data_IF_098725983212
#
_entry.id   IF_098725983212
#
_cell.length_a   1.000
_cell.length_b   1.000
_cell.length_c   1.000
_cell.angle_alpha   90.00
_cell.angle_beta   90.00
_cell.angle_gamma   90.00
#
_symmetry.space_group_name_H-M   'P 1'
#
loop_
_entity.id
_entity.type
_entity.pdbx_description
1 polymer ?
#
# COMPACT_ATOMS: atom_id res chain seq x y z
N UNK A 1 15.47 -2.21 33.29
CA UNK A 1 15.23 -2.76 32.34
C UNK A 1 15.15 -1.83 31.11
N UNK A 2 15.98 -1.21 29.77
CA UNK A 2 15.86 -0.20 29.16
C UNK A 2 15.42 -1.14 28.11
N UNK A 3 14.23 -0.09 28.07
CA UNK A 3 12.96 -0.54 26.13
C UNK A 3 14.25 -0.67 25.28
N UNK A 4 14.04 -1.28 24.04
CA UNK A 4 14.53 -1.91 23.13
C UNK A 4 14.62 -0.39 22.47
N UNK A 5 15.31 0.19 21.84
CA UNK A 5 14.63 1.62 21.48
C UNK A 5 14.71 1.42 19.90
N UNK A 6 15.08 0.09 19.08
CA UNK A 6 14.75 -0.23 18.02
C UNK A 6 13.11 -0.58 17.79
N UNK A 7 12.62 -1.24 18.69
CA UNK A 7 11.63 -1.52 18.99
C UNK A 7 10.11 -0.26 18.95
N UNK A 8 10.51 0.65 20.42
CA UNK A 8 9.97 2.10 19.94
C UNK A 8 9.98 2.63 18.50
N UNK A 9 11.33 2.76 17.78
CA UNK A 9 11.27 3.49 16.41
C UNK A 9 10.55 3.40 15.32
N UNK A 10 10.43 1.69 15.36
CA UNK A 10 9.28 1.21 14.49
C UNK A 10 7.50 1.72 14.73
N UNK A 11 7.04 1.58 15.95
CA UNK A 11 6.01 2.46 16.68
C UNK A 11 5.45 3.95 15.83
N UNK A 12 6.68 4.68 15.51
CA UNK A 12 6.53 6.51 15.22
C UNK A 12 6.29 6.56 14.04
N UNK A 13 7.01 5.57 12.78
CA UNK A 13 6.86 6.11 11.18
C UNK A 13 5.91 5.57 10.59
N UNK A 14 5.60 4.13 11.21
CA UNK A 14 4.42 3.64 9.97
C UNK A 14 3.02 3.61 11.13
N UNK A 15 1.90 3.92 10.60
CA UNK A 15 0.75 3.63 11.65
C UNK A 15 0.40 2.45 11.84
N UNK A 16 1.35 1.69 12.39
CA UNK A 16 0.53 0.60 13.16
C UNK A 16 -0.69 -0.06 13.07
N UNK A 17 -1.55 0.22 12.04
CA UNK A 17 -2.87 -0.86 11.73
C UNK A 17 -3.17 -1.21 10.64
N UNK A 18 -3.08 -0.80 9.97
CA UNK A 18 -3.51 -0.52 8.30
C UNK A 18 -3.79 -1.72 7.41
N UNK A 19 -3.45 -2.80 7.66
CA UNK A 19 -4.49 -3.75 7.44
C UNK A 19 -5.19 -4.35 9.02
N UNK A 20 -6.47 -4.24 9.09
CA UNK A 20 -7.05 -5.13 9.86
C UNK A 20 -6.51 -6.46 9.79
N UNK A 21 -5.97 -6.51 10.22
CA UNK A 21 -5.80 -8.15 10.72
C UNK A 21 -6.47 -8.99 10.27
N UNK A 22 -6.26 -9.55 9.13
CA UNK A 22 -7.79 -10.18 8.37
C UNK A 22 -8.26 -10.98 9.17
N UNK A 23 -9.99 -10.74 9.27
CA UNK A 23 -10.88 -11.69 9.86
C UNK A 23 -10.35 -12.81 11.20
N UNK A 24 -10.27 -12.38 12.12
CA UNK A 24 -9.96 -13.17 13.46
C UNK A 24 -10.34 -14.86 12.44
N UNK A 25 -9.88 -15.62 12.38
CA UNK A 25 -10.27 -16.82 11.33
C UNK A 25 -10.02 -17.80 13.06
N UNK A 26 -11.63 -17.79 12.95
CA UNK A 26 -11.92 -18.50 14.59
C UNK A 26 -11.55 -19.69 14.46
N UNK A 27 -10.00 -20.10 15.09
CA UNK A 27 -9.34 -21.43 14.93
C UNK A 27 -7.85 -21.05 15.27
N UNK A 28 -7.78 -22.47 15.73
CA UNK A 28 -6.07 -22.85 16.06
C UNK A 28 -5.60 -23.69 14.73
N UNK A 29 -5.80 -22.99 13.58
CA UNK A 29 -5.68 -23.20 12.12
C UNK A 29 -4.27 -23.11 11.66
N UNK A 30 -3.34 -23.57 11.79
CA UNK A 30 -2.06 -23.54 11.39
C UNK A 30 -2.38 -24.04 9.66
N UNK A 31 -2.44 -22.86 8.75
CA UNK A 31 -2.46 -23.18 7.25
C UNK A 31 -1.27 -22.81 6.86
N UNK A 32 -0.98 -23.68 5.59
CA UNK A 32 0.22 -23.50 4.71
C UNK A 32 -0.16 -23.76 3.65
N UNK A 33 0.36 -22.77 2.72
CA UNK A 33 0.08 -22.92 1.59
C UNK A 33 1.03 -22.56 0.69
N UNK A 34 1.18 -23.20 -0.86
CA UNK A 34 2.28 -22.68 -1.68
C UNK A 34 1.58 -21.22 -2.68
N UNK A 35 2.47 -20.19 -2.72
CA UNK A 35 1.84 -19.36 -3.33
C UNK A 35 3.16 -19.01 -4.85
N UNK A 36 2.86 -18.52 -5.55
CA UNK A 36 3.75 -18.53 -6.60
C UNK A 36 4.46 -16.42 -6.65
N UNK A 37 3.64 -16.17 -5.46
CA UNK A 37 3.92 -14.28 -5.69
C UNK A 37 3.25 -14.10 -3.76
N UNK A 38 3.92 -12.83 -3.23
CA UNK A 38 5.35 -11.98 -4.05
C UNK A 38 6.67 -13.08 -4.43
N UNK A 39 6.64 -14.19 -3.71
CA UNK A 39 7.87 -15.03 -4.06
C UNK A 39 7.44 -16.64 -3.81
N UNK A 40 7.63 -17.32 -5.12
CA UNK A 40 7.41 -19.09 -4.91
C UNK A 40 8.00 -19.50 -3.45
N UNK A 41 6.80 -20.39 -2.77
CA UNK A 41 7.02 -20.59 -1.70
C UNK A 41 6.34 -20.73 -0.71
N UNK A 42 6.39 -21.54 -0.25
CA UNK A 42 5.61 -21.79 0.73
C UNK A 42 5.28 -20.72 2.21
N UNK A 43 4.26 -20.23 2.16
CA UNK A 43 3.48 -19.42 3.20
C UNK A 43 2.24 -20.42 4.72
N UNK A 44 2.95 -19.72 5.55
CA UNK A 44 2.16 -20.08 6.75
C UNK A 44 1.28 -18.91 7.40
N UNK A 45 0.02 -19.34 7.39
CA UNK A 45 -0.76 -18.17 8.45
C UNK A 45 -0.39 -18.15 9.80
N UNK A 46 0.09 -17.51 10.59
CA UNK A 46 0.29 -17.40 11.42
C UNK A 46 -0.63 -16.75 12.68
N UNK A 47 -1.98 -16.83 13.53
CA UNK A 47 -2.66 -16.64 14.35
C UNK A 47 -2.32 -15.29 14.95
N UNK A 48 -3.37 -14.13 14.89
CA UNK A 48 -2.81 -12.85 15.35
C UNK A 48 -1.60 -12.35 14.07
N UNK A 49 -0.92 -12.72 13.84
CA UNK A 49 0.12 -12.08 13.36
C UNK A 49 -0.22 -11.89 11.33
N UNK A 50 -0.28 -13.32 11.09
CA UNK A 50 -1.16 -12.85 9.50
C UNK A 50 -0.02 -13.99 8.56
N UNK A 51 0.11 -14.14 7.39
CA UNK A 51 0.52 -15.07 6.71
C UNK A 51 1.96 -14.34 6.65
N UNK A 52 3.20 -14.92 6.32
CA UNK A 52 4.57 -15.44 6.56
C UNK A 52 4.73 -16.21 5.58
N UNK A 53 6.15 -15.75 4.65
CA UNK A 53 6.84 -16.78 4.26
C UNK A 53 7.99 -17.47 4.94
N UNK A 54 7.97 -18.95 4.72
CA UNK A 54 8.55 -19.68 5.87
C UNK A 54 9.47 -20.63 5.37
N UNK A 55 9.39 -20.86 3.65
CA UNK A 55 10.62 -21.63 2.92
C UNK A 55 10.22 -21.20 1.14
N UNK A 56 11.29 -20.92 0.68
CA UNK A 56 11.10 -19.83 -0.63
C UNK A 56 11.70 -21.29 -1.60
N UNK A 57 11.23 -21.43 -2.96
CA UNK A 57 11.12 -22.22 -4.00
C UNK A 57 12.69 -22.37 -4.31
N UNK A 58 13.37 -24.25 -4.39
CA UNK A 58 14.72 -24.11 -4.68
C UNK A 58 15.57 -23.67 -3.34
N UNK A 59 14.86 -23.30 -2.36
CA UNK A 59 15.66 -23.44 -0.97
C UNK A 59 16.06 -24.68 -0.54
N UNK A 60 17.36 -25.27 0.29
CA UNK A 60 17.19 -26.33 0.79
C UNK A 60 16.44 -26.20 2.33
N UNK A 61 16.43 -25.66 2.80
CA UNK A 61 16.17 -24.87 4.10
C UNK A 61 14.94 -24.16 4.48
N UNK A 62 14.35 -24.27 5.61
CA UNK A 62 13.07 -22.62 6.06
C UNK A 62 13.84 -21.63 6.38
N UNK A 63 13.18 -20.47 6.02
CA UNK A 63 13.68 -18.82 6.39
C UNK A 63 13.54 -19.56 8.21
N UNK A 64 14.89 -19.16 8.51
CA UNK A 64 15.41 -19.00 9.80
C UNK A 64 14.22 -18.21 10.47
N UNK A 65 13.85 -17.01 9.93
CA UNK A 65 12.57 -15.84 10.47
C UNK A 65 12.07 -16.09 9.37
N UNK A 66 10.29 -15.97 9.57
CA UNK A 66 9.35 -16.16 8.99
C UNK A 66 8.80 -14.81 8.54
N UNK A 67 9.10 -14.44 6.95
CA UNK A 67 9.55 -13.09 6.41
C UNK A 67 7.50 -13.08 6.25
N UNK A 68 6.83 -11.82 7.44
CA UNK A 68 5.50 -11.26 7.08
C UNK A 68 5.00 -10.99 6.09
N UNK A 69 3.98 -11.18 5.30
CA UNK A 69 2.73 -10.75 4.38
C UNK A 69 1.53 -10.20 4.16
N UNK A 70 1.38 -9.14 3.62
CA UNK A 70 0.26 -7.90 3.66
C UNK A 70 -0.10 -7.64 2.77
N UNK A 71 -1.44 -8.13 2.48
CA UNK A 71 -2.57 -7.46 1.10
C UNK A 71 -2.70 -6.15 1.21
N UNK A 72 -1.66 -5.96 0.00
CA UNK A 72 -2.19 -4.08 -0.19
C UNK A 72 -3.05 -3.84 -0.92
N UNK A 73 -3.78 -3.02 -0.38
CA UNK A 73 -5.71 -2.63 -0.99
C UNK A 73 -5.27 -1.52 -1.74
N UNK A 74 -3.43 -1.07 -2.17
CA UNK A 74 -3.78 -0.19 -3.62
C UNK A 74 -3.16 -0.65 -4.55
N UNK A 75 -2.68 -1.44 -4.55
CA UNK A 75 -1.69 -2.73 -5.21
C UNK A 75 -2.97 -3.30 -5.97
N UNK A 76 -3.83 -4.46 -4.56
CA UNK A 76 -4.46 -5.48 -5.07
C UNK A 76 -3.96 -6.66 -5.09
N UNK A 77 -2.71 -7.00 -4.29
CA UNK A 77 -1.78 -8.15 -4.10
C UNK A 77 -0.70 -7.80 -2.71
N UNK A 78 -0.72 -9.19 -2.46
CA UNK A 78 0.21 -9.07 -1.32
C UNK A 78 1.49 -9.06 -1.40
N UNK A 79 2.12 -8.59 -0.23
CA UNK A 79 3.67 -7.88 -0.58
C UNK A 79 4.16 -8.08 0.55
N UNK A 80 5.67 -8.11 0.52
CA UNK A 80 6.45 -8.23 2.47
C UNK A 80 5.90 -6.73 2.95
N UNK A 81 6.12 -7.01 4.70
CA UNK A 81 5.76 -6.15 5.29
C UNK A 81 6.76 -4.89 5.06
N UNK A 82 8.07 -5.31 4.75
CA UNK A 82 9.02 -4.35 4.80
C UNK A 82 9.09 -3.53 3.02
N UNK A 83 8.55 -4.51 2.53
CA UNK A 83 8.16 -3.48 0.58
C UNK A 83 7.37 -2.63 0.89
N UNK A 84 6.45 -3.15 1.71
CA UNK A 84 5.21 -2.14 1.68
C UNK A 84 5.44 -0.80 2.88
N UNK A 85 6.36 -1.11 4.02
CA UNK A 85 6.79 0.32 4.56
C UNK A 85 7.92 0.87 4.19
N UNK A 86 8.73 0.45 2.59
CA UNK A 86 9.75 0.97 1.94
C UNK A 86 9.09 2.25 1.28
N UNK A 87 7.97 1.66 0.38
CA UNK A 87 7.22 2.04 -0.14
C UNK A 87 6.13 3.49 0.11
N UNK A 88 6.13 3.05 1.67
CA UNK A 88 5.56 4.05 2.30
C UNK A 88 6.27 5.34 2.86
N UNK A 89 5.53 6.97 2.20
CA UNK A 89 6.83 7.92 2.42
C UNK A 89 5.28 9.10 3.25
N UNK A 90 5.94 9.81 4.46
CA UNK A 90 5.12 10.75 5.11
C UNK A 90 5.69 12.16 3.92
N UNK A 91 4.41 12.88 3.61
CA UNK A 91 4.98 14.24 2.81
C UNK A 91 3.46 15.06 3.32
N UNK A 92 3.92 17.04 3.39
CA UNK A 92 2.87 17.67 3.74
C UNK A 92 2.73 18.14 2.43
N UNK A 93 1.71 18.21 2.32
CA UNK A 93 1.35 18.79 0.59
C UNK A 93 0.11 19.96 1.14
N UNK A 94 0.19 21.35 0.24
CA UNK A 94 -0.52 22.46 0.11
C UNK A 94 -1.49 22.07 -1.16
N UNK A 95 -2.85 21.84 -0.56
CA UNK A 95 -3.66 21.33 -1.46
C UNK A 95 -4.46 22.80 -1.60
N UNK A 96 -4.48 23.36 -2.80
CA UNK A 96 -5.22 24.51 -3.59
C UNK A 96 -5.34 25.88 -2.51
N UNK A 97 -4.29 26.49 -1.94
CA UNK A 97 -4.63 27.52 -1.20
C UNK A 97 -5.33 27.35 0.40
N UNK A 98 -5.11 25.52 0.48
CA UNK A 98 -5.59 25.17 1.89
C UNK A 98 -4.41 25.38 2.72
N UNK A 99 -4.83 24.67 4.07
CA UNK A 99 -3.85 24.90 5.04
C UNK A 99 -2.95 23.09 4.98
N UNK A 100 -1.56 23.21 4.89
CA UNK A 100 -0.89 22.27 4.64
C UNK A 100 -1.10 21.04 5.33
N UNK A 101 -1.78 20.10 4.49
CA UNK A 101 -2.14 18.21 5.24
C UNK A 101 -0.74 17.10 5.09
N UNK A 102 -0.69 16.74 6.37
CA UNK A 102 0.32 15.96 6.47
C UNK A 102 -0.68 14.21 5.79
N UNK A 103 -0.04 13.89 4.80
CA UNK A 103 -0.23 12.74 3.90
C UNK A 103 1.14 11.59 3.94
N UNK A 104 0.49 10.02 4.19
CA UNK A 104 1.07 9.12 3.65
C UNK A 104 1.06 8.69 2.09
N UNK A 105 1.92 8.97 1.29
CA UNK A 105 1.92 8.41 -0.16
C UNK A 105 2.57 6.45 0.20
N UNK A 106 1.88 6.36 -1.00
CA UNK A 106 2.37 4.70 -1.69
C UNK A 106 3.05 5.11 -3.21
N UNK A 107 4.10 4.62 -2.80
CA UNK A 107 5.00 4.52 -4.41
C UNK A 107 4.54 3.42 -5.02
N UNK A 108 4.32 3.86 -5.95
CA UNK A 108 3.36 2.15 -7.73
C UNK A 108 4.78 1.88 -7.60
N UNK A 109 4.54 0.78 -8.33
CA UNK A 109 5.22 -0.83 -8.85
C UNK A 109 5.89 0.33 -10.16
N UNK A 110 5.74 1.07 -10.79
CA UNK A 110 6.06 2.29 -11.81
C UNK A 110 7.83 2.93 -11.07
N UNK A 111 7.87 2.99 -9.74
CA UNK A 111 9.03 3.72 -9.05
C UNK A 111 9.21 5.29 -8.98
N UNK A 112 8.17 5.53 -9.77
CA UNK A 112 8.48 7.26 -9.80
C UNK A 112 6.99 8.23 -9.11
N UNK A 113 5.40 7.08 -9.84
CA UNK A 113 4.57 7.63 -8.97
C UNK A 113 4.20 7.48 -7.69
N UNK A 114 4.07 8.59 -7.02
CA UNK A 114 3.32 8.04 -5.69
C UNK A 114 1.44 8.23 -5.82
N UNK A 115 0.87 7.70 -4.89
CA UNK A 115 -0.53 8.07 -5.00
C UNK A 115 -0.74 8.31 -3.11
N UNK A 116 -1.77 9.29 -2.89
CA UNK A 116 -2.27 9.23 -1.07
C UNK A 116 -2.98 8.27 -1.01
N UNK A 117 -2.12 7.63 0.33
CA UNK A 117 -3.01 5.75 0.45
C UNK A 117 -3.34 6.45 1.99
N UNK A 118 -2.84 7.25 2.80
CA UNK A 118 -3.58 7.61 3.68
C UNK A 118 -4.03 9.31 4.35
N UNK A 119 -4.35 9.96 5.10
CA UNK A 119 -4.58 11.12 6.12
C UNK A 119 -3.79 10.91 7.07
N UNK A 120 -3.73 12.48 7.62
CA UNK A 120 -2.52 12.92 8.81
C UNK A 120 -3.11 12.29 10.15
N UNK A 121 -4.47 11.37 10.00
CA UNK A 121 -4.80 10.78 11.30
C UNK A 121 -4.15 9.13 10.70
N UNK A 122 -3.69 8.69 9.77
CA UNK A 122 -3.55 7.74 10.06
C UNK A 122 -4.69 6.48 9.47
N UNK A 123 -6.05 6.99 8.57
CA UNK A 123 -6.67 6.43 8.30
C UNK A 123 -6.73 5.97 6.56
N UNK A 124 -7.15 5.08 6.11
CA UNK A 124 -6.69 4.56 4.90
C UNK A 124 -7.93 5.50 3.82
N UNK A 125 -7.41 5.99 2.68
CA UNK A 125 -7.86 6.64 1.83
C UNK A 125 -8.59 5.89 0.55
N UNK A 126 -9.61 5.14 0.17
CA UNK A 126 -9.95 4.56 -0.44
C UNK A 126 -9.79 5.46 -1.97
N UNK A 127 -9.43 4.28 -2.99
CA UNK A 127 -9.26 4.86 -4.41
C UNK A 127 -10.71 5.55 -5.03
N UNK A 128 -10.85 6.05 -6.35
CA UNK A 128 -9.85 6.65 -7.22
C UNK A 128 -8.80 7.19 -6.79
N UNK A 129 -7.49 7.20 -6.97
CA UNK A 129 -6.18 8.06 -6.44
C UNK A 129 -5.77 8.99 -7.46
N UNK A 130 -5.80 10.00 -7.28
CA UNK A 130 -4.65 10.95 -7.49
C UNK A 130 -3.27 11.00 -7.64
N UNK A 131 -2.55 10.86 -9.28
CA UNK A 131 -0.88 10.19 -9.21
C UNK A 131 -0.20 11.58 -8.91
N UNK A 132 0.99 11.18 -8.27
CA UNK A 132 1.58 12.50 -7.69
C UNK A 132 3.39 11.98 -7.77
N UNK A 133 3.81 12.93 -8.28
CA UNK A 133 5.44 12.70 -8.41
C UNK A 133 6.43 13.69 -7.02
N UNK A 134 7.65 12.96 -7.30
CA UNK A 134 8.54 13.86 -6.25
C UNK A 134 9.23 14.41 -6.78
N UNK A 135 9.12 15.98 -6.76
CA UNK A 135 10.18 16.86 -7.03
C UNK A 135 11.18 16.84 -6.41
N UNK A 136 12.52 16.15 -6.86
CA UNK A 136 13.54 15.59 -6.46
C UNK A 136 14.05 17.23 -5.97
N UNK A 137 14.10 17.94 -6.69
CA UNK A 137 14.62 19.76 -6.39
C UNK A 137 14.15 20.03 -5.16
N UNK A 138 13.13 20.37 -5.73
CA UNK A 138 11.90 21.07 -3.77
C UNK A 138 11.65 19.99 -2.74
N UNK A 139 11.99 18.94 -3.29
CA UNK A 139 11.70 17.43 -2.33
C UNK A 139 9.96 17.96 -2.00
N UNK A 140 8.83 18.43 -2.78
CA UNK A 140 7.86 18.27 -2.06
C UNK A 140 7.30 17.45 -3.52
N UNK A 141 5.52 17.10 -3.04
CA UNK A 141 4.81 16.12 -3.90
C UNK A 141 4.06 17.08 -4.82
N UNK A 142 4.05 16.61 -6.06
CA UNK A 142 3.57 17.10 -7.08
C UNK A 142 2.60 16.58 -7.40
N UNK A 143 1.32 17.37 -7.91
CA UNK A 143 0.30 16.56 -8.48
C UNK A 143 0.35 16.74 -10.06
N UNK A 144 0.10 15.38 -10.28
CA UNK A 144 -0.28 15.07 -12.01
C UNK A 144 -1.21 15.73 -12.16
N UNK A 145 -1.10 17.04 -12.57
CA UNK A 145 -2.29 17.97 -13.54
C UNK A 145 -1.93 17.25 -14.85
N UNK A 146 -3.05 16.21 -15.07
CA UNK A 146 -3.39 16.11 -16.52
C UNK A 146 -3.57 17.54 -17.39
N UNK A 147 -3.27 17.58 -18.24
CA UNK A 147 -3.61 18.28 -19.56
C UNK A 147 -5.11 17.69 -20.12
N UNK A 148 -5.83 18.55 -20.56
CA UNK A 148 -7.44 17.92 -20.88
C UNK A 148 -7.55 17.35 -22.31
N UNK A 149 -8.34 16.20 -22.43
CA UNK A 149 -9.00 15.82 -23.40
C UNK A 149 -8.10 15.03 -24.69
N UNK A 150 -8.55 13.92 -24.36
CA UNK A 150 -8.65 12.79 -25.73
C UNK A 150 -10.13 12.90 -25.88
N UNK A 151 -10.15 13.70 -27.15
CA UNK A 151 -11.85 13.45 -27.73
C UNK A 151 -12.10 12.34 -27.54
N UNK A 152 -12.95 11.48 -26.63
CA UNK A 152 -13.97 10.70 -27.24
C UNK A 152 -15.25 11.59 -27.15
N UNK A 153 -15.78 11.25 -28.39
CA UNK A 153 -16.81 11.57 -28.93
C UNK A 153 -17.98 11.95 -27.74
N UNK A 154 -18.67 12.47 -27.35
CA UNK A 154 -20.06 12.86 -26.83
C UNK A 154 -20.58 12.87 -28.13
N UNK A 155 -21.20 11.31 -28.52
CA UNK A 155 -22.46 11.10 -29.13
C UNK A 155 -23.53 11.41 -28.11
N UNK A 156 -23.85 12.29 -27.91
CA UNK A 156 -25.54 13.35 -27.89
C UNK A 156 -26.34 12.28 -28.96
N UNK A 157 -26.77 11.11 -28.42
CA UNK A 157 -28.13 10.20 -29.50
C UNK A 157 -29.24 11.72 -28.89
N UNK A 158 -29.03 12.86 -29.47
CA UNK A 158 -30.59 13.26 -30.18
C UNK A 158 -31.39 11.97 -30.69
N UNK A 159 -32.04 11.40 -29.97
CA UNK A 159 -33.28 11.01 -30.62
C UNK A 159 -34.38 12.29 -30.87
N UNK A 160 -34.10 12.18 -32.40
CA UNK A 160 -35.28 12.81 -33.24
C UNK A 160 -36.47 11.83 -33.20
N UNK A 161 -37.28 13.21 -32.19
CA UNK A 161 -39.06 12.96 -32.59
C UNK A 161 -39.40 12.76 -33.90
N UNK A 162 -39.41 11.40 -34.59
CA UNK A 162 -40.06 11.62 -36.00
C UNK A 162 -41.80 11.68 -35.55
N UNK A 163 -42.56 12.48 -36.13
CA UNK A 163 -43.89 13.27 -36.15
C UNK A 163 -44.42 11.75 -37.25
#
# INVERSE_FOLDING_TARGET
>A
MAPNLFLCLRTVFCPTYWFQRGERIQGSIHREEHWDSPVPGIYKYIPSQGWHLVCRDGSEYDEKVPVPVVYCRILHRYIFEDEMEDRCQWHTVSLDGGKPEKLLFFLLDDEYTYVPGWDSKGRFIPGPYQRWYLDLETKTMQRVLFPPSSNVSRISVVADKVN
#
